data_IF_460534993083
#
_entry.id   IF_460534993083
#
_cell.length_a   1.000
_cell.length_b   1.000
_cell.length_c   1.000
_cell.angle_alpha   90.00
_cell.angle_beta   90.00
_cell.angle_gamma   90.00
#
_symmetry.space_group_name_H-M   'P 1'
#
loop_
_entity.id
_entity.type
_entity.pdbx_description
1 polymer ?
#
# COMPACT_ATOMS: atom_id res chain seq x y z
N UNK A 1 9.14 1.42 -18.84
CA UNK A 1 10.08 2.11 -18.09
C UNK A 1 10.74 2.91 -18.91
N UNK A 2 11.70 2.22 -19.81
CA UNK A 2 12.26 3.03 -20.56
C UNK A 2 11.87 4.28 -21.05
N UNK A 3 10.26 4.31 -21.31
CA UNK A 3 9.78 5.25 -22.17
C UNK A 3 9.51 5.98 -21.48
N UNK A 4 9.16 5.91 -19.71
CA UNK A 4 9.03 7.14 -18.78
C UNK A 4 10.34 7.72 -18.72
N UNK A 5 11.17 7.00 -18.42
CA UNK A 5 12.62 7.50 -18.35
C UNK A 5 12.60 8.59 -19.19
N UNK A 6 12.64 8.30 -20.50
CA UNK A 6 12.91 9.44 -21.79
C UNK A 6 12.30 10.29 -21.48
N UNK A 7 11.04 10.73 -21.21
CA UNK A 7 10.07 11.63 -21.23
C UNK A 7 10.48 12.74 -19.67
N UNK A 8 11.34 12.03 -18.81
CA UNK A 8 11.59 12.82 -17.90
C UNK A 8 10.91 11.74 -16.25
N UNK A 9 10.14 11.01 -16.07
CA UNK A 9 9.30 10.18 -15.38
C UNK A 9 7.94 11.21 -15.04
N UNK A 10 7.70 11.37 -16.19
CA UNK A 10 6.03 12.63 -16.27
C UNK A 10 4.87 11.50 -15.86
N UNK A 11 5.17 10.10 -16.58
CA UNK A 11 3.61 9.49 -16.77
C UNK A 11 3.68 8.62 -15.52
N UNK A 12 2.40 8.08 -14.80
CA UNK A 12 1.79 7.58 -14.14
C UNK A 12 2.73 6.36 -14.18
N UNK A 13 3.36 5.85 -12.85
CA UNK A 13 3.66 4.95 -12.92
C UNK A 13 2.90 3.35 -12.92
N UNK A 14 1.63 3.53 -13.06
CA UNK A 14 0.17 3.06 -12.81
C UNK A 14 0.04 2.40 -14.24
N UNK A 15 0.54 3.28 -15.05
CA UNK A 15 0.17 3.31 -16.63
C UNK A 15 0.91 1.84 -17.34
N UNK A 16 2.23 1.57 -16.52
CA UNK A 16 2.96 0.09 -17.35
C UNK A 16 1.74 -1.22 -16.74
N UNK A 17 -0.01 -0.88 -16.63
CA UNK A 17 0.01 -2.08 -16.21
C UNK A 17 -0.98 -2.29 -17.74
N UNK A 18 -0.86 -3.49 -18.09
CA UNK A 18 -1.28 -3.61 -19.70
C UNK A 18 -3.21 -3.84 -18.76
N UNK A 19 -3.35 -4.44 -17.91
CA UNK A 19 -4.75 -4.98 -17.88
C UNK A 19 -5.24 -3.74 -17.38
N UNK A 20 -4.82 -2.76 -17.30
CA UNK A 20 -5.66 -1.34 -17.50
C UNK A 20 -6.36 -1.28 -18.19
N UNK A 21 -6.96 -0.90 -18.26
CA UNK A 21 -8.92 0.48 -18.76
C UNK A 21 -8.38 1.70 -18.88
N UNK A 22 -8.40 1.93 -20.12
CA UNK A 22 -8.20 3.40 -20.63
C UNK A 22 -9.57 3.75 -20.63
N UNK A 23 -9.89 5.21 -20.24
CA UNK A 23 -11.00 5.73 -20.79
C UNK A 23 -11.06 6.29 -22.46
N UNK A 24 -12.20 5.90 -23.05
CA UNK A 24 -11.81 7.11 -24.56
C UNK A 24 -12.03 8.50 -23.98
N UNK A 25 -11.10 9.12 -24.66
CA UNK A 25 -11.96 10.50 -24.22
C UNK A 25 -12.86 11.07 -25.03
N UNK A 26 -13.53 11.96 -23.97
CA UNK A 26 -15.10 12.12 -23.99
C UNK A 26 -15.04 13.84 -24.06
N UNK A 27 -16.44 14.41 -24.66
CA UNK A 27 -16.19 15.92 -24.45
C UNK A 27 -17.13 16.20 -23.50
N UNK A 28 -16.87 16.30 -22.27
CA UNK A 28 -17.74 17.09 -21.08
C UNK A 28 -18.43 18.56 -21.56
N UNK A 29 -19.93 18.78 -21.18
CA UNK A 29 -20.38 20.15 -21.37
C UNK A 29 -19.31 20.98 -20.28
N UNK A 30 -19.16 22.42 -21.35
CA UNK A 30 -18.62 23.04 -20.87
C UNK A 30 -16.86 23.24 -20.56
N UNK A 31 -16.19 22.57 -21.20
CA UNK A 31 -15.06 21.98 -21.03
C UNK A 31 -14.53 22.13 -22.39
N UNK A 32 -13.01 22.78 -21.88
CA UNK A 32 -12.07 22.70 -23.22
C UNK A 32 -11.48 21.41 -23.79
N UNK A 33 -11.88 20.65 -24.96
CA UNK A 33 -11.46 19.63 -24.72
C UNK A 33 -10.42 19.74 -26.36
N UNK A 34 -9.14 19.14 -26.27
CA UNK A 34 -8.21 19.07 -27.55
C UNK A 34 -7.51 17.84 -27.89
N UNK A 35 -7.62 17.29 -29.67
CA UNK A 35 -7.01 16.22 -29.90
C UNK A 35 -5.62 16.60 -30.45
N UNK A 36 -4.42 16.59 -29.64
CA UNK A 36 -3.06 16.85 -30.49
C UNK A 36 -2.62 15.30 -31.38
N UNK A 37 -2.42 15.54 -32.52
CA UNK A 37 -1.81 14.78 -33.61
C UNK A 37 -0.16 14.91 -33.92
N UNK A 38 0.26 14.16 -33.89
CA UNK A 38 1.87 14.31 -34.39
C UNK A 38 2.22 13.59 -35.15
N UNK A 39 2.50 13.77 -36.65
CA UNK A 39 3.04 12.84 -37.46
C UNK A 39 5.15 12.58 -37.44
N UNK A 40 5.04 11.72 -36.94
CA UNK A 40 6.28 11.13 -36.48
C UNK A 40 6.61 9.64 -36.85
N UNK A 41 8.16 9.16 -36.71
CA UNK A 41 8.23 8.07 -37.02
C UNK A 41 7.76 6.92 -35.94
N UNK A 42 7.63 5.94 -36.14
CA UNK A 42 7.41 4.82 -35.08
C UNK A 42 8.70 4.59 -34.36
N UNK A 43 8.74 4.54 -33.32
CA UNK A 43 9.66 4.46 -32.08
C UNK A 43 10.27 3.33 -31.63
N UNK A 44 11.90 2.91 -32.06
CA UNK A 44 12.07 1.61 -32.22
C UNK A 44 11.93 1.53 -30.53
N UNK A 45 11.51 0.45 -29.84
CA UNK A 45 11.63 0.16 -28.26
C UNK A 45 12.93 -0.38 -27.92
N UNK A 46 13.46 -1.05 -29.04
CA UNK A 46 15.05 -1.43 -28.91
C UNK A 46 15.85 -0.67 -28.31
N UNK A 47 16.03 0.60 -29.17
CA UNK A 47 16.52 1.33 -28.74
C UNK A 47 16.79 2.17 -27.39
N UNK A 48 15.48 2.27 -27.42
CA UNK A 48 15.00 3.14 -25.11
C UNK A 48 15.29 2.00 -24.34
N UNK A 49 15.59 0.83 -24.71
CA UNK A 49 15.36 -0.38 -23.71
C UNK A 49 16.99 -0.40 -23.83
N UNK A 50 18.03 -0.51 -24.76
CA UNK A 50 19.70 -0.11 -23.98
C UNK A 50 19.86 0.77 -23.52
N UNK A 51 19.28 2.25 -23.93
CA UNK A 51 19.30 3.02 -22.91
C UNK A 51 18.85 3.23 -21.52
N UNK A 52 17.79 2.74 -21.06
CA UNK A 52 17.35 2.84 -20.27
C UNK A 52 17.56 1.32 -19.70
N UNK A 53 18.25 0.52 -18.81
CA UNK A 53 17.89 -0.73 -18.47
C UNK A 53 17.14 -0.98 -17.72
N UNK A 54 16.59 -1.38 -17.44
CA UNK A 54 15.35 -1.60 -16.00
C UNK A 54 16.08 -2.55 -14.87
N UNK A 55 16.35 -2.29 -13.68
CA UNK A 55 17.15 -2.84 -12.88
C UNK A 55 16.07 -3.41 -11.99
N UNK A 56 15.42 -4.63 -11.43
CA UNK A 56 15.01 -4.89 -10.85
C UNK A 56 14.96 -4.81 -9.34
N UNK A 57 14.04 -4.13 -8.42
CA UNK A 57 14.44 -3.33 -7.10
C UNK A 57 14.64 -4.38 -6.60
N UNK A 58 15.15 -4.56 -5.43
CA UNK A 58 16.44 -5.85 -5.12
C UNK A 58 15.00 -6.03 -4.16
N UNK A 59 14.16 -7.31 -4.34
CA UNK A 59 13.55 -8.15 -3.80
C UNK A 59 14.18 -8.95 -2.04
N UNK A 60 13.67 -8.42 -0.84
CA UNK A 60 14.02 -8.80 0.13
C UNK A 60 14.63 -10.18 0.42
N UNK A 61 15.33 -10.68 1.06
CA UNK A 61 15.46 -12.18 0.99
C UNK A 61 14.22 -13.53 1.46
N UNK A 62 13.45 -12.78 2.26
CA UNK A 62 11.92 -13.58 2.34
C UNK A 62 11.36 -13.66 1.00
N UNK A 63 11.54 -12.53 0.18
CA UNK A 63 10.59 -12.71 -1.32
C UNK A 63 11.03 -13.79 -2.17
N UNK A 64 12.52 -14.36 -1.95
CA UNK A 64 13.59 -15.45 -2.68
C UNK A 64 12.83 -16.79 -1.84
N UNK A 65 12.66 -17.23 -1.29
CA UNK A 65 12.44 -18.23 -0.59
C UNK A 65 11.06 -18.76 -0.96
N UNK A 66 10.65 -20.09 -1.69
CA UNK A 66 9.63 -20.79 -1.91
C UNK A 66 8.44 -20.66 -0.64
N UNK A 67 7.34 -20.90 -1.61
CA UNK A 67 6.36 -20.38 -0.56
C UNK A 67 6.04 -21.55 0.46
N UNK A 68 6.21 -22.54 0.77
CA UNK A 68 6.14 -23.17 1.88
C UNK A 68 7.17 -22.86 2.91
N UNK A 69 8.12 -22.35 2.55
CA UNK A 69 9.46 -21.96 3.29
C UNK A 69 8.76 -20.56 4.10
N UNK A 70 8.18 -19.48 3.16
CA UNK A 70 7.68 -18.70 3.77
C UNK A 70 6.79 -18.73 4.81
N UNK A 71 5.66 -19.35 4.47
CA UNK A 71 4.69 -20.10 5.44
C UNK A 71 5.10 -20.77 6.26
N UNK A 72 6.03 -21.60 6.88
CA UNK A 72 6.78 -22.47 7.74
C UNK A 72 7.20 -20.94 8.51
N UNK A 73 8.02 -20.01 8.44
CA UNK A 73 8.52 -19.06 8.69
C UNK A 73 8.04 -17.79 9.30
N UNK A 74 6.18 -17.58 8.63
CA UNK A 74 5.17 -16.80 9.38
C UNK A 74 4.50 -17.58 10.37
N UNK A 75 4.44 -19.02 9.91
CA UNK A 75 3.71 -19.44 10.81
C UNK A 75 4.86 -19.93 12.47
N UNK A 76 5.92 -19.92 12.28
CA UNK A 76 6.93 -20.11 13.66
C UNK A 76 7.17 -18.79 14.00
N UNK A 77 6.96 -17.35 13.78
CA UNK A 77 6.54 -16.14 14.22
C UNK A 77 5.41 -15.89 14.84
N UNK A 78 4.24 -16.34 13.90
CA UNK A 78 3.33 -16.32 14.88
C UNK A 78 2.95 -17.52 16.40
N UNK A 79 3.67 -18.14 16.04
CA UNK A 79 3.83 -18.98 17.19
C UNK A 79 4.23 -18.31 18.48
N UNK A 80 5.16 -17.05 18.49
CA UNK A 80 6.18 -16.68 19.31
C UNK A 80 5.17 -15.43 20.10
N UNK A 81 3.86 -15.53 19.61
CA UNK A 81 3.33 -13.86 19.95
C UNK A 81 2.49 -14.38 21.20
N UNK A 82 2.80 -14.43 22.48
CA UNK A 82 1.91 -15.04 23.47
C UNK A 82 1.34 -13.71 24.44
N UNK A 83 2.27 -12.53 24.82
CA UNK A 83 1.78 -11.75 25.14
C UNK A 83 0.22 -10.74 24.89
N UNK A 84 -0.30 -11.16 25.80
CA UNK A 84 -2.27 -10.89 25.98
C UNK A 84 -2.40 -9.59 26.79
N UNK A 85 -1.68 -9.00 27.33
CA UNK A 85 -1.68 -8.37 28.76
C UNK A 85 -1.72 -6.91 28.41
N UNK A 86 -2.68 -6.95 26.92
CA UNK A 86 -3.15 -5.49 26.65
C UNK A 86 -4.65 -5.42 26.14
N UNK A 87 -4.69 -3.66 26.81
CA UNK A 87 -6.44 -3.92 26.76
C UNK A 87 -6.48 -2.02 26.02
N UNK A 88 -7.42 -2.28 24.94
CA UNK A 88 -8.14 -0.80 24.55
C UNK A 88 -9.46 -0.56 24.40
N UNK A 89 -9.94 0.49 24.23
CA UNK A 89 -11.27 1.01 23.64
C UNK A 89 -11.36 1.70 22.07
N UNK A 90 -10.59 2.39 21.85
CA UNK A 90 -10.26 2.71 20.42
C UNK A 90 -8.95 2.79 20.17
N UNK A 91 -9.02 3.85 18.94
CA UNK A 91 -7.09 3.96 18.25
C UNK A 91 -6.72 5.03 19.25
N UNK A 92 -7.13 6.14 20.43
CA UNK A 92 -6.80 7.10 21.22
C UNK A 92 -5.78 6.10 22.10
N UNK A 93 -6.55 5.39 22.53
CA UNK A 93 -5.51 4.21 23.45
C UNK A 93 -5.32 3.20 23.32
N UNK A 94 -4.98 2.65 22.11
CA UNK A 94 -4.68 1.82 21.93
C UNK A 94 -3.00 1.54 21.80
N UNK A 95 -2.39 0.93 22.14
CA UNK A 95 -0.38 1.12 22.58
C UNK A 95 -0.06 0.56 21.48
N UNK A 96 -0.42 0.18 20.54
CA UNK A 96 -0.46 -0.14 18.89
C UNK A 96 -0.09 1.00 18.15
N UNK A 97 -1.24 1.87 17.95
CA UNK A 97 -1.38 2.82 17.13
C UNK A 97 -0.02 3.72 17.61
N UNK A 98 0.10 4.09 16.42
CA UNK A 98 1.98 5.30 16.08
C UNK A 98 0.65 7.12 15.94
N UNK A 99 0.48 7.90 17.00
CA UNK A 99 -0.25 9.20 17.26
C UNK A 99 0.42 9.93 15.79
N UNK A 100 1.71 9.62 16.04
CA UNK A 100 2.08 11.08 15.00
C UNK A 100 1.93 10.76 13.14
N UNK A 101 1.32 9.20 13.27
CA UNK A 101 1.20 9.08 11.56
C UNK A 101 -0.29 8.96 11.82
N UNK A 102 -1.19 8.83 12.78
CA UNK A 102 -2.63 9.61 12.77
C UNK A 102 -2.84 11.04 13.12
N UNK A 103 -2.05 11.65 13.38
CA UNK A 103 -1.83 13.20 13.61
C UNK A 103 -1.54 13.62 11.82
N UNK A 104 -0.16 12.99 11.13
CA UNK A 104 -0.45 12.98 9.70
C UNK A 104 -1.35 12.80 8.82
N UNK A 105 -1.99 11.42 8.43
CA UNK A 105 -3.19 11.14 8.29
C UNK A 105 -4.37 12.45 8.44
N UNK A 106 -4.58 12.43 9.58
CA UNK A 106 -5.47 13.60 9.61
C UNK A 106 -5.03 14.97 8.85
N UNK A 107 -3.54 15.61 8.93
CA UNK A 107 -3.41 16.82 7.88
C UNK A 107 -3.58 16.72 6.49
N UNK A 108 -3.45 15.01 5.84
CA UNK A 108 -3.70 14.85 4.38
C UNK A 108 -4.94 15.72 3.77
N UNK A 109 -4.45 17.05 2.83
CA UNK A 109 -5.64 17.42 2.55
C UNK A 109 -5.94 16.58 0.65
N UNK A 110 -4.96 16.16 0.09
CA UNK A 110 -4.67 15.88 -1.05
C UNK A 110 -4.20 14.79 -1.45
N UNK A 111 -4.98 13.43 -1.88
CA UNK A 111 -4.71 12.30 -1.91
C UNK A 111 -4.62 11.38 -1.41
N UNK A 112 -4.05 10.29 -1.30
CA UNK A 112 -2.86 9.25 -0.61
C UNK A 112 -3.43 8.47 0.45
N UNK A 113 -5.05 9.23 1.13
CA UNK A 113 -5.91 8.08 1.61
C UNK A 113 -5.62 7.20 2.22
N UNK A 114 -5.70 6.53 1.12
CA UNK A 114 -5.96 4.85 0.83
C UNK A 114 -4.31 4.66 1.74
N UNK A 115 -3.45 4.59 0.85
CA UNK A 115 -1.53 4.61 1.58
C UNK A 115 -1.44 4.91 2.91
N UNK A 116 -2.15 6.11 3.28
CA UNK A 116 -1.84 6.83 4.81
C UNK A 116 -2.85 5.25 6.05
N UNK A 117 -3.67 4.95 5.50
CA UNK A 117 -4.77 4.47 6.63
C UNK A 117 -4.32 3.01 6.03
N UNK A 118 -3.30 2.02 5.24
CA UNK A 118 -2.33 1.30 4.98
C UNK A 118 -1.50 1.41 5.85
N UNK A 119 -0.61 2.17 5.74
CA UNK A 119 0.90 2.43 6.86
C UNK A 119 0.25 2.46 7.89
N UNK A 120 -0.64 3.10 8.14
CA UNK A 120 -1.28 3.20 10.01
C UNK A 120 -1.61 1.54 10.01
N UNK A 121 -2.32 0.73 9.83
CA UNK A 121 -2.07 -0.70 9.75
C UNK A 121 -0.90 -1.57 9.93
N UNK A 122 -0.29 -1.16 8.95
CA UNK A 122 1.10 -1.58 9.04
C UNK A 122 1.97 -1.26 10.17
N UNK A 123 1.87 -0.40 10.71
CA UNK A 123 2.54 0.17 12.09
C UNK A 123 1.76 -0.24 13.21
N UNK A 124 0.94 -0.82 13.35
CA UNK A 124 -0.01 -1.14 13.90
C UNK A 124 0.49 -2.51 14.78
N UNK A 125 0.48 -3.35 13.00
CA UNK A 125 0.77 -4.52 13.46
C UNK A 125 2.39 -4.86 13.49
N UNK A 126 2.98 -3.95 13.17
CA UNK A 126 4.38 -4.26 13.59
C UNK A 126 4.55 -3.57 14.68
N UNK A 127 3.97 -2.76 15.38
CA UNK A 127 4.50 -2.27 17.33
C UNK A 127 3.75 -3.69 17.79
N UNK A 128 2.67 -3.94 17.44
CA UNK A 128 1.97 -5.52 18.38
C UNK A 128 3.37 -6.46 18.21
N UNK A 129 3.48 -6.73 16.89
CA UNK A 129 4.42 -8.00 16.78
C UNK A 129 5.62 -7.66 17.60
N UNK A 130 6.31 -6.14 17.45
CA UNK A 130 7.86 -6.15 18.32
C UNK A 130 7.45 -6.19 20.04
N UNK A 131 6.19 -5.92 20.42
CA UNK A 131 5.85 -6.44 21.86
C UNK A 131 5.51 -7.95 21.96
N UNK A 132 5.24 -8.34 21.01
CA UNK A 132 4.58 -10.16 21.10
C UNK A 132 3.58 -10.41 21.64
N UNK A 133 2.67 -9.23 20.65
CA UNK A 133 1.15 -9.05 20.97
C UNK A 133 0.73 -9.73 20.00
N UNK A 134 -0.41 -10.77 19.67
CA UNK A 134 -0.88 -11.77 19.02
C UNK A 134 -1.96 -10.82 18.04
N UNK A 135 -1.71 -9.63 17.36
CA UNK A 135 -2.88 -9.01 17.21
C UNK A 135 -3.03 -9.76 15.46
N UNK A 136 -4.91 -9.33 15.87
CA UNK A 136 -5.87 -10.09 14.96
C UNK A 136 -6.27 -8.85 13.82
N UNK A 137 -7.15 -9.38 12.65
CA UNK A 137 -7.20 -8.18 11.11
C UNK A 137 -8.37 -7.54 12.05
N UNK A 138 -8.97 -8.58 12.45
CA UNK A 138 -10.79 -7.85 12.97
C UNK A 138 -10.27 -6.77 14.04
N UNK A 139 -9.42 -7.12 15.16
CA UNK A 139 -8.91 -5.98 15.95
C UNK A 139 -8.02 -4.48 15.20
N UNK A 140 -7.48 -4.74 14.19
CA UNK A 140 -6.90 -3.99 13.32
C UNK A 140 -7.91 -2.71 12.77
N UNK A 141 -9.10 -3.84 12.12
CA UNK A 141 -10.22 -2.99 11.69
C UNK A 141 -11.01 -2.54 12.56
N UNK A 142 -11.15 -2.72 14.18
CA UNK A 142 -11.89 -1.99 14.59
C UNK A 142 -11.51 -1.20 14.91
N UNK A 143 -10.03 -0.68 15.50
CA UNK A 143 -8.95 0.41 15.50
C UNK A 143 -9.52 1.52 14.21
N UNK A 144 -9.30 1.08 13.20
CA UNK A 144 -9.31 1.59 11.91
C UNK A 144 -10.92 2.50 11.70
N UNK A 145 -11.84 1.69 12.11
CA UNK A 145 -13.14 2.16 11.77
C UNK A 145 -13.25 2.79 12.86
N UNK A 146 -12.90 2.86 13.89
CA UNK A 146 -12.64 4.50 15.19
C UNK A 146 -12.29 5.25 14.76
N UNK A 147 -10.96 5.36 14.05
CA UNK A 147 -9.99 6.44 13.55
C UNK A 147 -11.78 6.74 12.39
N UNK A 148 -11.61 6.08 11.37
CA UNK A 148 -12.38 6.52 10.41
C UNK A 148 -13.52 7.47 10.37
N UNK A 149 -14.53 6.96 11.46
CA UNK A 149 -15.66 7.56 12.16
C UNK A 149 -15.22 8.87 12.36
N UNK A 150 -14.24 9.38 12.91
CA UNK A 150 -13.31 10.91 13.39
C UNK A 150 -12.96 11.34 11.92
N UNK A 151 -12.64 10.86 10.81
CA UNK A 151 -11.70 11.90 9.63
C UNK A 151 -13.02 11.68 8.58
N UNK A 152 -14.16 10.58 8.84
CA UNK A 152 -15.12 11.14 7.52
C UNK A 152 -15.84 9.78 7.13
N UNK A 153 -15.61 8.79 7.43
CA UNK A 153 -16.49 7.54 7.24
C UNK A 153 -15.96 7.27 5.77
N UNK A 154 -14.85 7.57 5.24
CA UNK A 154 -14.45 7.12 4.07
C UNK A 154 -14.67 5.78 3.45
N UNK A 155 -13.97 4.86 4.30
CA UNK A 155 -13.88 3.30 4.83
C UNK A 155 -14.91 2.56 4.71
N UNK A 156 -16.15 3.25 4.93
CA UNK A 156 -17.40 2.21 5.31
C UNK A 156 -17.70 0.70 4.83
N UNK A 157 -17.54 1.35 3.17
CA UNK A 157 -17.71 0.47 2.46
C UNK A 157 -16.66 -0.76 2.30
N UNK A 158 -15.38 -0.36 2.33
CA UNK A 158 -14.19 -1.23 2.04
C UNK A 158 -13.73 -1.99 2.65
N UNK A 159 -13.08 -3.65 2.50
CA UNK A 159 -12.96 -4.29 3.36
C UNK A 159 -11.70 -4.88 4.24
N UNK A 160 -12.15 -3.81 4.83
CA UNK A 160 -10.66 -3.65 5.96
C UNK A 160 -10.19 -4.80 6.76
N UNK A 161 -10.70 -5.69 7.34
CA UNK A 161 -10.56 -6.78 7.45
C UNK A 161 -9.38 -7.52 6.74
N UNK A 162 -9.43 -7.39 5.25
CA UNK A 162 -8.63 -7.80 4.52
C UNK A 162 -7.30 -7.24 4.09
N UNK A 163 -7.60 -6.17 3.85
CA UNK A 163 -5.84 -4.93 4.17
C UNK A 163 -5.52 -4.96 5.28
N UNK A 164 -5.80 -5.41 6.87
CA UNK A 164 -5.07 -5.58 7.65
C UNK A 164 -4.58 -7.44 7.79
N UNK A 165 -5.06 -8.14 6.97
CA UNK A 165 -4.60 -9.40 7.00
C UNK A 165 -2.96 -9.43 6.17
N UNK A 166 -3.38 -8.52 4.86
CA UNK A 166 -2.29 -8.03 4.11
C UNK A 166 -1.49 -7.09 4.63
N UNK A 167 -1.76 -6.50 5.90
CA UNK A 167 -0.67 -5.60 6.74
C UNK A 167 0.12 -6.60 7.54
N UNK A 168 -0.92 -7.57 8.50
CA UNK A 168 -0.22 -8.19 9.30
C UNK A 168 1.02 -9.38 8.22
N UNK A 169 0.68 -9.55 7.69
CA UNK A 169 1.88 -10.94 6.46
C UNK A 169 2.70 -9.77 6.04
N UNK A 170 2.75 -8.58 5.74
CA UNK A 170 3.51 -7.69 5.16
C UNK A 170 4.69 -7.62 6.38
N UNK A 171 4.26 -7.74 7.58
CA UNK A 171 4.62 -7.01 8.89
C UNK A 171 5.71 -8.83 9.10
N UNK A 172 5.28 -10.09 9.49
CA UNK A 172 6.00 -11.11 9.54
C UNK A 172 6.58 -11.31 7.96
N UNK A 173 6.64 -10.68 6.72
CA UNK A 173 7.46 -11.12 5.78
C UNK A 173 8.67 -10.45 6.09
N UNK A 174 8.82 -9.22 6.23
CA UNK A 174 10.21 -8.30 6.30
C UNK A 174 10.36 -8.14 7.66
N UNK A 175 9.54 -8.39 9.00
CA UNK A 175 10.41 -8.59 10.14
C UNK A 175 11.90 -9.97 10.30
N UNK A 176 12.52 -8.88 10.67
CA UNK A 176 14.04 -9.09 10.71
C UNK A 176 14.37 -9.45 12.23
#
# INVERSE_FOLDING_TARGET
FALNKEIGDIADAQTKDLSRMYYIPNQYKDSFNFIFTHDGDIMDPSELMSKHTYIEPNRGMFAKFPKAIQEAIIKDRKSKLTNTNFTWTGYSDCPFVNQKKVEEYKRTTEGGWYYGMYQIMVSIAGNATSRGYPITAKEIEYIIRDLDSETGNWYVKRPIEKEAERAIEFVFANNR
#
